data_IF_622924667275
#
_entry.id   IF_622924667275
#
_cell.length_a   1.000
_cell.length_b   1.000
_cell.length_c   1.000
_cell.angle_alpha   90.00
_cell.angle_beta   90.00
_cell.angle_gamma   90.00
#
_symmetry.space_group_name_H-M   'P 1'
#
loop_
_entity.id
_entity.type
_entity.pdbx_description
1 polymer ?
#
# COMPACT_ATOMS: atom_id res chain seq x y z
N UNK A 1 -23.49 5.53 -14.98
CA UNK A 1 -22.41 5.88 -14.91
C UNK A 1 -21.82 4.83 -15.44
N UNK A 2 -20.59 4.70 -16.21
CA UNK A 2 -20.10 3.63 -17.18
C UNK A 2 -19.52 2.81 -16.75
N UNK A 3 -19.26 1.44 -17.02
CA UNK A 3 -18.25 0.37 -15.94
C UNK A 3 -16.96 0.81 -15.88
N UNK A 4 -16.28 1.24 -16.99
CA UNK A 4 -14.91 1.56 -16.69
C UNK A 4 -14.42 2.70 -15.88
N UNK A 5 -15.50 3.70 -15.26
CA UNK A 5 -15.22 4.86 -14.54
C UNK A 5 -15.60 3.94 -13.00
N UNK A 6 -16.60 2.99 -12.82
CA UNK A 6 -17.05 2.14 -11.47
C UNK A 6 -15.52 1.39 -11.46
N UNK A 7 -15.03 1.06 -12.55
CA UNK A 7 -13.58 -0.03 -12.30
C UNK A 7 -12.02 0.92 -11.69
N UNK A 8 -12.32 2.25 -12.20
CA UNK A 8 -10.94 3.28 -11.94
C UNK A 8 -11.02 3.48 -10.56
N UNK A 9 -12.49 3.85 -9.82
CA UNK A 9 -12.55 4.19 -8.57
C UNK A 9 -12.38 3.01 -8.12
N UNK A 10 -13.02 1.61 -8.08
CA UNK A 10 -12.55 0.28 -7.16
C UNK A 10 -11.03 0.37 -7.32
N UNK A 11 -10.22 0.60 -8.11
CA UNK A 11 -8.74 0.77 -7.84
C UNK A 11 -8.14 1.17 -7.07
N UNK A 12 -9.14 2.84 -7.18
CA UNK A 12 -8.03 3.87 -6.62
C UNK A 12 -8.16 3.64 -4.92
N UNK A 13 -9.88 3.36 -4.72
CA UNK A 13 -10.12 2.62 -3.75
C UNK A 13 -9.25 1.37 -2.47
N UNK A 14 -8.97 0.57 -3.88
CA UNK A 14 -8.00 -0.46 -3.06
C UNK A 14 -6.45 0.27 -3.12
N UNK A 15 -6.11 0.62 -3.90
CA UNK A 15 -4.86 1.63 -4.02
C UNK A 15 -4.65 2.30 -2.29
N UNK A 16 -5.70 3.44 -2.13
CA UNK A 16 -5.85 3.82 -1.28
C UNK A 16 -5.64 2.67 0.28
N UNK A 17 -6.13 1.60 0.25
CA UNK A 17 -6.52 0.45 1.29
C UNK A 17 -4.63 0.41 1.25
N UNK A 18 -4.14 -0.07 0.22
CA UNK A 18 -3.12 -0.49 0.54
C UNK A 18 -2.02 0.64 0.98
N UNK A 19 -2.02 1.76 0.43
CA UNK A 19 -1.42 2.74 1.13
C UNK A 19 -1.31 2.70 2.66
N UNK A 20 -2.88 2.78 3.26
CA UNK A 20 -3.10 2.96 4.76
C UNK A 20 -2.40 1.44 5.13
N UNK A 21 -2.25 0.48 5.00
CA UNK A 21 -1.99 -0.58 5.30
C UNK A 21 -0.34 -0.59 5.79
N UNK A 22 0.44 -0.37 4.70
CA UNK A 22 1.92 0.02 4.40
C UNK A 22 2.26 1.29 5.41
N UNK A 23 1.53 2.34 5.67
CA UNK A 23 1.60 2.80 7.04
C UNK A 23 0.91 2.50 8.39
N UNK A 24 0.35 1.67 8.40
CA UNK A 24 0.39 0.64 9.59
C UNK A 24 1.14 -0.08 9.99
N UNK A 25 1.98 -0.77 8.84
CA UNK A 25 3.01 -1.98 9.04
C UNK A 25 4.12 -0.79 9.46
N UNK A 26 4.82 0.21 8.77
CA UNK A 26 5.46 1.35 9.41
C UNK A 26 4.92 1.24 10.36
N UNK A 27 4.12 2.03 10.81
CA UNK A 27 3.83 2.56 12.31
C UNK A 27 4.28 1.03 13.17
N UNK A 28 3.81 0.00 13.60
CA UNK A 28 3.76 -0.94 13.95
C UNK A 28 5.32 -1.68 14.32
N UNK A 29 6.06 -0.83 12.81
CA UNK A 29 7.43 -1.65 13.07
C UNK A 29 8.37 -0.82 13.87
N UNK A 30 7.58 0.92 13.88
CA UNK A 30 8.74 1.39 15.44
C UNK A 30 8.00 1.34 15.97
N UNK A 31 6.98 1.32 16.76
CA UNK A 31 6.16 1.44 18.21
C UNK A 31 5.75 -0.24 18.76
N UNK A 32 5.89 -1.41 17.77
CA UNK A 32 5.37 -2.75 18.48
C UNK A 32 4.55 -2.49 18.60
N UNK A 33 3.66 -3.10 19.80
CA UNK A 33 2.71 -3.19 20.84
C UNK A 33 2.10 -2.27 21.26
N UNK A 34 2.66 -1.09 21.34
CA UNK A 34 2.47 0.49 22.29
C UNK A 34 1.70 1.10 22.17
N UNK A 35 1.49 1.02 20.52
CA UNK A 35 0.86 2.00 20.10
C UNK A 35 -0.20 1.67 19.15
N UNK A 36 -0.38 0.79 19.31
CA UNK A 36 -2.04 -0.74 18.35
C UNK A 36 -2.87 0.05 18.05
N UNK A 37 -3.72 1.05 19.19
CA UNK A 37 -4.90 1.97 18.87
C UNK A 37 -4.84 3.06 17.90
N UNK A 38 -3.64 3.23 17.52
CA UNK A 38 -3.65 4.30 16.36
C UNK A 38 -3.24 3.75 14.90
N UNK A 39 -3.24 2.49 15.03
CA UNK A 39 -3.51 1.59 13.88
C UNK A 39 -5.06 1.95 13.07
N UNK A 40 -5.06 2.12 11.73
CA UNK A 40 -5.97 2.14 11.53
C UNK A 40 -6.91 1.19 11.03
N UNK A 41 -6.41 -0.27 10.50
CA UNK A 41 -6.44 -1.35 10.57
C UNK A 41 -6.31 -2.04 11.44
N UNK A 42 -6.18 -1.70 12.95
CA UNK A 42 -5.76 -2.41 14.04
C UNK A 42 -6.29 -3.75 14.80
N UNK A 43 -7.36 -4.30 13.90
CA UNK A 43 -7.81 -5.70 13.72
C UNK A 43 -6.76 -6.44 12.74
N UNK A 44 -6.05 -6.39 11.82
CA UNK A 44 -4.96 -6.69 11.29
C UNK A 44 -3.82 -6.93 12.20
N UNK A 45 -3.74 -6.64 12.93
CA UNK A 45 -2.20 -6.35 14.05
C UNK A 45 -1.30 -7.35 13.66
N UNK A 46 -1.92 -8.48 13.49
CA UNK A 46 -1.38 -9.68 13.84
C UNK A 46 -0.60 -9.91 11.98
N UNK A 47 -1.23 -9.62 11.01
CA UNK A 47 -0.51 -9.19 9.64
C UNK A 47 0.65 -8.31 9.94
N UNK A 48 0.54 -7.31 10.68
CA UNK A 48 1.65 -6.31 10.70
C UNK A 48 2.75 -6.88 11.16
N UNK A 49 2.53 -7.50 12.45
CA UNK A 49 3.21 -8.43 12.92
C UNK A 49 4.32 -9.60 12.42
N UNK A 50 3.09 -10.06 11.37
CA UNK A 50 3.74 -11.25 10.71
C UNK A 50 4.50 -10.95 9.42
N UNK A 51 4.33 -9.49 9.11
CA UNK A 51 4.87 -8.72 7.96
C UNK A 51 6.13 -8.55 8.38
N UNK A 52 6.64 -7.96 9.30
CA UNK A 52 7.27 -6.92 9.83
C UNK A 52 8.34 -8.20 10.43
N UNK A 53 7.95 -9.56 10.50
CA UNK A 53 8.62 -10.55 11.20
C UNK A 53 9.93 -11.12 9.35
N UNK A 54 8.77 -11.13 8.67
CA UNK A 54 8.73 -11.84 7.51
C UNK A 54 9.86 -11.20 6.58
N UNK A 55 9.31 -9.46 6.69
CA UNK A 55 10.29 -8.76 5.76
C UNK A 55 11.06 -7.48 6.44
N UNK A 56 11.84 -7.91 7.26
CA UNK A 56 12.65 -6.72 8.45
C UNK A 56 13.11 -5.77 7.66
N UNK A 57 13.43 -6.07 6.14
CA UNK A 57 14.10 -5.16 5.57
C UNK A 57 13.47 -4.37 4.37
N UNK A 58 12.05 -4.46 4.31
CA UNK A 58 11.21 -4.26 3.26
C UNK A 58 11.17 -2.22 3.64
N UNK A 59 11.07 -2.06 2.28
CA UNK A 59 10.78 -0.28 2.25
C UNK A 59 9.59 0.16 2.07
N UNK A 60 9.07 0.34 3.44
CA UNK A 60 7.84 0.40 3.38
C UNK A 60 7.41 2.04 2.69
N UNK A 61 8.87 2.97 3.39
CA UNK A 61 8.62 4.06 3.25
C UNK A 61 8.14 4.49 1.31
N UNK A 62 9.44 3.89 0.82
CA UNK A 62 9.07 3.69 -0.64
C UNK A 62 8.01 2.65 -1.36
N UNK A 63 7.31 2.18 -0.63
CA UNK A 63 6.32 1.32 -0.84
C UNK A 63 4.96 2.36 -0.95
N UNK A 64 5.08 3.30 -0.19
CA UNK A 64 3.70 4.15 0.36
C UNK A 64 4.19 5.27 -1.06
N UNK A 65 5.09 5.55 -1.52
CA UNK A 65 5.15 7.14 -2.02
C UNK A 65 4.99 6.47 -3.47
N UNK A 66 5.34 5.00 -3.88
CA UNK A 66 4.86 4.53 -5.39
C UNK A 66 3.53 4.34 -4.98
N UNK A 67 2.62 3.76 -4.19
CA UNK A 67 1.47 3.56 -4.38
C UNK A 67 1.02 4.90 -4.53
N UNK A 68 1.03 5.98 -3.57
CA UNK A 68 0.75 7.67 -4.05
C UNK A 68 0.65 7.97 -5.32
N UNK A 69 1.97 7.69 -5.86
CA UNK A 69 2.51 8.22 -7.05
C UNK A 69 1.51 7.58 -8.32
N UNK A 70 1.57 6.19 -7.79
CA UNK A 70 0.56 5.37 -8.65
C UNK A 70 -1.09 6.08 -8.79
N UNK A 71 -1.37 6.55 -7.28
CA UNK A 71 -2.75 7.30 -8.22
C UNK A 71 -2.84 8.54 -8.45
N UNK A 72 -1.65 9.19 -8.48
CA UNK A 72 -1.57 10.64 -8.99
C UNK A 72 -1.57 10.31 -10.83
N UNK A 73 -1.28 9.30 -11.27
CA UNK A 73 -1.12 8.60 -12.61
C UNK A 73 -2.02 8.50 -12.62
N UNK A 74 -3.11 7.53 -11.99
CA UNK A 74 -4.35 6.88 -12.34
C UNK A 74 -5.23 8.46 -12.70
N UNK A 75 -4.78 9.10 -11.46
CA UNK A 75 -5.69 10.97 -12.45
C UNK A 75 -5.84 11.47 -13.24
N UNK A 76 -4.44 11.25 -13.77
CA UNK A 76 -4.04 11.69 -15.15
C UNK A 76 -4.63 10.83 -16.56
N UNK A 77 -5.22 9.22 -16.31
CA UNK A 77 -5.98 8.72 -17.31
C UNK A 77 -4.43 8.14 -18.19
N UNK A 78 -3.49 7.67 -17.49
CA UNK A 78 -2.45 7.65 -18.40
C UNK A 78 -2.30 6.02 -18.46
N UNK A 79 -3.35 5.04 -18.96
CA UNK A 79 -2.95 3.68 -18.97
C UNK A 79 -3.07 3.09 -18.13
N UNK A 80 -4.09 2.66 -17.27
CA UNK A 80 -4.17 2.15 -15.75
C UNK A 80 -3.32 1.05 -16.12
N UNK A 81 -3.50 -0.52 -16.77
CA UNK A 81 -3.09 -1.16 -16.88
C UNK A 81 -1.58 -1.03 -16.83
N UNK A 82 -0.71 -0.14 -17.45
CA UNK A 82 0.11 -0.47 -17.24
C UNK A 82 1.23 0.46 -15.91
N UNK A 83 0.23 1.49 -15.36
CA UNK A 83 0.67 1.72 -14.02
C UNK A 83 0.71 0.68 -13.23
N UNK A 84 -0.24 -0.21 -12.89
CA UNK A 84 -0.63 -1.60 -12.30
C UNK A 84 0.79 -2.16 -12.23
N UNK A 85 1.52 -2.84 -13.58
CA UNK A 85 2.17 -3.65 -13.55
C UNK A 85 3.57 -2.54 -13.30
N UNK A 86 3.56 -1.13 -13.37
CA UNK A 86 4.99 -0.85 -13.07
C UNK A 86 5.26 -1.18 -11.62
N UNK A 87 3.89 -0.49 -10.65
CA UNK A 87 3.68 -0.37 -9.35
C UNK A 87 3.90 -1.67 -9.11
N UNK A 88 3.35 -2.84 -9.23
CA UNK A 88 3.34 -4.17 -8.92
C UNK A 88 5.35 -4.22 -8.86
N UNK A 89 5.88 -4.15 -9.92
CA UNK A 89 7.13 -4.52 -10.19
C UNK A 89 8.04 -3.49 -8.78
N UNK A 90 7.82 -2.51 -8.51
CA UNK A 90 8.51 -1.47 -7.76
C UNK A 90 8.16 -1.97 -6.24
N UNK A 91 7.02 -2.17 -5.95
CA UNK A 91 6.36 -3.07 -4.88
C UNK A 91 6.96 -4.51 -4.61
N UNK A 92 7.34 -4.74 -5.27
CA UNK A 92 8.33 -6.55 -5.56
C UNK A 92 9.96 -6.41 -4.68
N UNK A 93 10.10 -4.90 -5.49
CA UNK A 93 11.80 -4.63 -5.47
C UNK A 93 11.90 -3.72 -3.80
N UNK A 94 11.07 -3.38 -3.56
CA UNK A 94 10.94 -2.61 -2.22
C UNK A 94 10.44 -3.89 -0.87
N UNK A 95 9.84 -5.38 -1.29
CA UNK A 95 9.46 -5.63 -0.31
C UNK A 95 10.22 -6.73 -0.27
N UNK A 96 11.14 -7.59 -1.19
CA UNK A 96 11.96 -8.96 -1.72
C UNK A 96 13.63 -8.97 -1.67
N UNK A 97 13.75 -7.22 -0.62
CA UNK A 97 15.15 -7.35 -0.56
C UNK A 97 15.79 -8.36 0.36
#
# INVERSE_FOLDING_TARGET
INSFNRDLHKIKELLKVVTTWFRDAMLYRETGDSDIERLMNSEQVEAMKNFSHNFPDADLYQSVLEVEKSLELIDRHVQVNLILIVLLNKLRSYIRK
#
